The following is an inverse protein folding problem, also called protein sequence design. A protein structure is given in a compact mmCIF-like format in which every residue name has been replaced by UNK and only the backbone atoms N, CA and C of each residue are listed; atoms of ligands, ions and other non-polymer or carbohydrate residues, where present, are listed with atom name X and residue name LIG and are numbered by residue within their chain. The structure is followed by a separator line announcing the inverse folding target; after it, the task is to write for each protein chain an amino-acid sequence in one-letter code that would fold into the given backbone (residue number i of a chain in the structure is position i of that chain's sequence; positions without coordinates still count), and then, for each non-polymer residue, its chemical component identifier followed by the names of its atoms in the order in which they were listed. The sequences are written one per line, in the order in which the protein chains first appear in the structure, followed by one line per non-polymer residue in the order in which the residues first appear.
data_IF_030895148831
#
_entry.id   IF_030895148831
#
_cell.length_a   1.000
_cell.length_b   1.000
_cell.length_c   1.000
_cell.angle_alpha   90.00
_cell.angle_beta   90.00
_cell.angle_gamma   90.00
#
_symmetry.space_group_name_H-M   'P 1'
#
loop_
_entity.id
_entity.type
_entity.pdbx_description
1 polymer ?
#
# COMPACT_ATOMS: atom_id res chain seq x y z
N UNK A 1 -19.86 -3.63 20.65
CA UNK A 1 -18.69 -3.03 19.84
C UNK A 1 -18.22 -4.33 18.40
N UNK A 2 -17.65 -3.57 17.72
CA UNK A 2 -17.24 -4.79 16.65
C UNK A 2 -15.91 -5.15 16.88
N UNK A 3 -15.70 -6.89 16.46
CA UNK A 3 -14.30 -7.64 17.10
C UNK A 3 -13.75 -7.14 16.13
N UNK A 4 -14.35 -6.86 14.76
CA UNK A 4 -13.16 -7.07 13.46
C UNK A 4 -13.78 -5.95 12.63
N UNK A 5 -12.74 -5.02 11.82
CA UNK A 5 -13.08 -3.60 11.48
C UNK A 5 -12.33 -3.75 10.06
N UNK A 6 -12.45 -2.83 9.13
CA UNK A 6 -11.42 -2.28 8.14
C UNK A 6 -11.25 -1.00 8.32
N UNK A 7 -9.64 -0.96 8.46
CA UNK A 7 -8.87 0.73 8.37
C UNK A 7 -7.85 0.74 7.09
N UNK A 8 -8.40 1.87 6.77
CA UNK A 8 -7.64 2.63 5.50
C UNK A 8 -6.29 3.59 5.83
N UNK A 9 -5.37 3.23 5.77
CA UNK A 9 -4.06 3.98 5.96
C UNK A 9 -3.06 4.49 4.69
N UNK A 10 -2.87 5.42 4.95
CA UNK A 10 -1.94 6.00 3.79
C UNK A 10 -0.86 6.49 4.16
N UNK A 11 0.07 5.92 3.60
CA UNK A 11 1.53 6.04 4.46
C UNK A 11 2.62 7.01 2.95
N UNK A 12 3.60 7.68 3.59
CA UNK A 12 4.68 7.71 2.60
C UNK A 12 5.68 6.62 2.85
N UNK A 13 6.18 5.85 1.34
CA UNK A 13 7.00 5.17 1.40
C UNK A 13 7.78 5.45 0.50
N UNK A 14 9.11 5.44 0.55
CA UNK A 14 10.67 5.37 -0.15
C UNK A 14 10.23 3.71 -0.91
N UNK A 15 10.36 4.05 -1.75
CA UNK A 15 10.75 2.57 -2.48
C UNK A 15 12.10 2.54 -3.72
N UNK A 16 12.70 1.44 -3.80
CA UNK A 16 13.78 1.47 -5.09
C UNK A 16 13.62 0.48 -5.00
N UNK A 17 13.86 0.61 -6.67
CA UNK A 17 14.44 -0.20 -7.99
C UNK A 17 15.82 0.34 -8.52
N UNK A 18 16.47 -1.21 -8.80
CA UNK A 18 17.39 -1.15 -9.70
C UNK A 18 17.54 -0.13 -11.09
N UNK A 19 15.87 -0.19 -12.09
CA UNK A 19 15.83 0.33 -13.15
C UNK A 19 15.75 2.06 -12.81
N UNK A 20 15.02 2.54 -11.82
CA UNK A 20 13.98 4.01 -10.95
C UNK A 20 14.72 4.46 -10.13
N UNK A 21 15.64 3.85 -9.50
CA UNK A 21 16.23 4.70 -7.96
C UNK A 21 15.12 4.79 -7.32
N UNK A 22 15.31 6.11 -6.15
CA UNK A 22 14.57 5.92 -5.23
C UNK A 22 13.29 6.45 -5.36
N UNK A 23 12.27 6.69 -5.18
CA UNK A 23 11.06 7.07 -5.00
C UNK A 23 10.35 7.09 -4.00
N UNK A 24 9.76 8.35 -3.58
CA UNK A 24 9.05 8.72 -2.34
C UNK A 24 7.53 8.84 -3.16
N UNK A 25 6.49 7.75 -2.72
CA UNK A 25 5.02 7.65 -2.97
C UNK A 25 4.51 7.46 -1.64
N UNK A 26 3.15 8.24 -2.28
CA UNK A 26 1.78 7.88 -0.96
C UNK A 26 1.50 6.22 -1.23
N UNK A 27 1.31 5.23 -0.49
CA UNK A 27 0.70 4.16 -0.10
C UNK A 27 0.06 4.01 0.87
N UNK A 28 -1.31 3.33 0.08
CA UNK A 28 -2.45 3.47 0.60
C UNK A 28 -2.73 1.95 1.45
N UNK A 29 -3.36 1.53 2.30
CA UNK A 29 -3.33 0.25 2.95
C UNK A 29 -4.64 -0.22 3.22
N UNK A 30 -5.21 -1.03 2.85
CA UNK A 30 -6.92 -1.67 3.73
C UNK A 30 -5.91 -2.30 4.36
N UNK A 31 -6.37 -2.89 5.91
CA UNK A 31 -6.45 -3.51 6.54
C UNK A 31 -7.19 -4.57 7.15
N UNK A 32 -7.43 -5.31 7.40
CA UNK A 32 -8.46 -5.91 8.33
C UNK A 32 -7.97 -6.15 9.82
N UNK A 33 -8.85 -5.50 10.84
CA UNK A 33 -8.37 -5.56 12.16
C UNK A 33 -9.33 -6.41 12.83
N UNK A 34 -8.81 -6.84 13.96
CA UNK A 34 -8.74 -7.37 15.06
C UNK A 34 -8.85 -7.21 16.73
N UNK A 35 -9.48 -6.40 17.31
CA UNK A 35 -9.26 -5.46 18.00
C UNK A 35 -8.75 -4.39 18.52
N UNK A 36 -8.63 -3.56 17.42
CA UNK A 36 -7.56 -2.34 16.80
C UNK A 36 -6.27 -3.03 16.32
N UNK A 37 -6.00 -4.10 16.33
CA UNK A 37 -4.86 -5.17 15.82
C UNK A 37 -4.81 -5.33 14.30
N UNK A 38 -3.98 -4.50 13.39
CA UNK A 38 -3.96 -5.02 12.15
C UNK A 38 -3.28 -6.25 11.72
N UNK A 39 -4.20 -7.60 11.52
CA UNK A 39 -3.69 -8.95 11.08
C UNK A 39 -3.67 -9.23 9.28
N UNK A 40 -4.51 -8.70 8.30
CA UNK A 40 -4.07 -9.08 6.95
C UNK A 40 -4.40 -8.01 6.68
N UNK A 41 -3.37 -7.67 5.48
CA UNK A 41 -4.15 -6.58 4.33
C UNK A 41 -4.67 -7.56 3.40
N UNK A 42 -5.52 -6.49 3.08
CA UNK A 42 -6.74 -6.79 2.02
C UNK A 42 -6.61 -6.28 0.46
N UNK A 43 -5.96 -4.53 0.54
CA UNK A 43 -5.89 -3.90 -0.67
C UNK A 43 -4.47 -3.01 -0.43
N UNK A 44 -3.31 -2.66 -1.35
CA UNK A 44 -2.16 -2.04 -1.81
C UNK A 44 -2.46 -1.51 -2.57
N UNK A 45 -2.77 -0.06 -2.18
CA UNK A 45 -2.20 0.57 -3.17
C UNK A 45 -1.32 1.53 -3.38
N UNK A 46 -0.40 2.37 -4.70
CA UNK A 46 0.22 2.96 -4.67
C UNK A 46 -0.14 4.14 -5.68
N UNK A 47 0.72 5.39 -5.22
CA UNK A 47 0.77 6.33 -6.30
C UNK A 47 1.81 6.27 -7.58
N UNK A 48 1.75 6.88 -8.86
CA UNK A 48 2.68 5.93 -9.52
C UNK A 48 3.38 7.54 -9.90
N UNK A 49 4.56 7.70 -10.79
CA UNK A 49 5.03 9.10 -11.30
C UNK A 49 4.07 9.71 -12.08
N UNK A 50 3.08 9.13 -12.51
CA UNK A 50 2.28 10.02 -13.48
C UNK A 50 0.92 10.70 -12.78
N UNK A 51 0.71 10.08 -10.90
CA UNK A 51 -0.29 10.83 -9.99
C UNK A 51 -1.68 9.35 -10.32
N UNK A 52 -1.09 8.58 -11.14
CA UNK A 52 -2.17 7.29 -11.06
C UNK A 52 -2.27 6.60 -10.03
N UNK A 53 -3.35 5.49 -9.37
CA UNK A 53 -3.49 5.49 -8.55
C UNK A 53 -3.54 3.62 -8.62
N UNK A 54 -2.52 2.81 -8.85
CA UNK A 54 -2.80 1.35 -9.04
C UNK A 54 -2.39 0.54 -8.09
N UNK A 55 -2.86 -0.63 -7.91
CA UNK A 55 -2.18 -1.87 -7.01
C UNK A 55 -0.96 -2.40 -7.24
N UNK A 56 -0.22 -2.22 -6.32
CA UNK A 56 0.57 -2.65 -5.66
C UNK A 56 1.53 -4.21 -7.01
N UNK A 57 0.82 -4.77 -6.84
CA UNK A 57 1.00 -6.13 -7.58
C UNK A 57 0.68 -5.84 -9.29
N UNK A 58 0.47 -4.54 -9.74
CA UNK A 58 0.39 -4.21 -11.15
C UNK A 58 1.73 -3.86 -11.36
N UNK A 59 2.40 -3.41 -10.28
CA UNK A 59 3.32 -2.37 -10.67
C UNK A 59 5.05 -3.01 -10.01
N UNK A 60 4.89 -4.49 -9.88
CA UNK A 60 6.11 -5.27 -10.31
C UNK A 60 7.17 -5.13 -11.46
N UNK A 61 7.45 -4.38 -11.52
CA UNK A 61 8.29 -4.68 -12.89
C UNK A 61 9.70 -5.61 -13.30
N UNK A 62 9.62 -6.25 -12.43
CA UNK A 62 10.89 -7.58 -12.13
C UNK A 62 10.34 -8.76 -12.29
N UNK A 63 9.37 -9.34 -13.14
CA UNK A 63 8.75 -10.71 -13.45
C UNK A 63 9.46 -11.05 -14.40
#
# INVERSE_FOLDING_TARGET
MKLISIKRETKPETRFTRKMGALSIKVTYIKKQFLNIPFKTLHKYRETYYGEVKDCEDCVLAK
#
